data_IF_569035348357
#
_entry.id   IF_569035348357
#
_cell.length_a   1.000
_cell.length_b   1.000
_cell.length_c   1.000
_cell.angle_alpha   90.00
_cell.angle_beta   90.00
_cell.angle_gamma   90.00
#
_symmetry.space_group_name_H-M   'P 1'
#
loop_
_entity.id
_entity.type
_entity.pdbx_description
1 polymer ?
#
# COMPACT_ATOMS: atom_id res chain seq x y z
N UNK A 1 -0.93 10.75 11.17
CA UNK A 1 -0.29 10.12 10.04
C UNK A 1 1.27 10.60 9.34
N UNK A 2 2.24 10.34 9.73
CA UNK A 2 3.53 10.89 8.34
C UNK A 2 2.53 10.82 6.89
N UNK A 3 2.35 11.09 5.89
CA UNK A 3 3.41 10.63 4.91
C UNK A 3 3.12 11.44 3.40
N UNK A 4 4.89 11.58 3.31
CA UNK A 4 4.89 11.73 1.52
C UNK A 4 5.80 10.03 1.63
N UNK A 5 4.91 9.37 0.58
CA UNK A 5 5.15 8.19 -0.05
C UNK A 5 6.34 8.39 -0.85
N UNK A 6 7.36 7.61 -0.99
CA UNK A 6 7.98 7.27 -2.37
C UNK A 6 7.55 6.67 -3.21
N UNK A 7 8.13 6.65 -4.45
CA UNK A 7 7.64 6.24 -5.40
C UNK A 7 6.99 4.67 -5.52
N UNK A 8 8.57 3.96 -5.00
CA UNK A 8 8.52 2.40 -5.12
C UNK A 8 7.10 2.54 -4.22
N UNK A 9 6.79 2.98 -2.76
CA UNK A 9 6.39 3.23 -1.73
C UNK A 9 4.48 3.25 -2.49
N UNK A 10 4.38 4.17 -2.99
CA UNK A 10 3.22 4.47 -3.73
C UNK A 10 2.76 2.89 -4.63
N UNK A 11 4.27 2.39 -5.45
CA UNK A 11 3.97 1.40 -6.09
C UNK A 11 3.34 0.10 -5.52
N UNK A 12 3.97 0.02 -4.19
CA UNK A 12 3.52 -1.21 -3.57
C UNK A 12 2.36 -1.27 -3.13
N UNK A 13 1.92 -0.05 -2.44
CA UNK A 13 0.49 0.81 -1.84
C UNK A 13 -0.62 0.09 -2.98
N UNK A 14 -0.55 0.87 -4.50
CA UNK A 14 -1.10 0.64 -5.84
C UNK A 14 -1.11 -1.06 -6.19
N UNK A 15 0.05 -1.80 -5.78
CA UNK A 15 -1.10 -3.20 -6.07
C UNK A 15 -1.79 -3.94 -4.84
N UNK A 16 -1.50 -3.59 -3.60
CA UNK A 16 -2.77 -3.77 -3.24
C UNK A 16 -3.87 -3.54 -3.25
N UNK A 17 -4.15 -2.38 -3.56
CA UNK A 17 -5.31 -1.37 -4.26
C UNK A 17 -6.19 -2.27 -5.71
N UNK A 18 -4.95 -2.65 -6.31
CA UNK A 18 -5.57 -3.21 -7.77
C UNK A 18 -6.10 -4.89 -7.43
N UNK A 19 -5.99 -4.97 -5.88
CA UNK A 19 -6.18 -6.50 -5.57
C UNK A 19 -5.30 -7.80 -5.21
N UNK A 20 -4.18 -7.56 -5.16
CA UNK A 20 -2.65 -8.00 -5.15
C UNK A 20 -2.76 -8.40 -3.80
N UNK A 21 -2.44 -9.84 -3.62
CA UNK A 21 -2.67 -9.95 -2.04
C UNK A 21 -0.86 -10.13 -1.50
N UNK A 22 -0.29 -9.99 -0.51
CA UNK A 22 1.06 -10.10 -0.35
C UNK A 22 0.78 -11.49 0.47
N UNK A 23 1.96 -12.17 -0.03
CA UNK A 23 2.27 -13.60 0.52
C UNK A 23 3.64 -13.75 0.92
N UNK A 24 4.12 -14.26 2.19
CA UNK A 24 5.37 -14.70 2.15
C UNK A 24 5.54 -16.38 1.64
N UNK A 25 6.66 -16.29 0.94
CA UNK A 25 7.26 -17.47 0.83
C UNK A 25 8.40 -17.75 0.75
N UNK A 26 9.00 -18.80 1.68
CA UNK A 26 10.29 -18.94 2.34
C UNK A 26 10.45 -18.08 3.01
N UNK A 27 11.46 -16.71 2.46
CA UNK A 27 11.88 -15.60 3.33
C UNK A 27 11.95 -14.23 2.26
N UNK A 28 11.05 -14.38 1.72
CA UNK A 28 10.73 -13.65 0.48
C UNK A 28 9.23 -13.23 0.36
N UNK A 29 8.97 -11.92 0.20
CA UNK A 29 7.50 -11.45 0.18
C UNK A 29 7.39 -11.06 -1.14
N UNK A 30 5.85 -11.43 -1.83
CA UNK A 30 5.55 -11.08 -2.99
C UNK A 30 3.88 -10.57 -2.78
N UNK A 31 3.82 -9.70 -3.87
CA UNK A 31 2.53 -9.59 -4.37
C UNK A 31 2.42 -10.59 -5.42
N UNK A 32 0.98 -11.12 -5.41
CA UNK A 32 0.09 -12.15 -5.95
C UNK A 32 -0.91 -11.93 -5.98
N UNK A 33 -1.20 -12.17 -7.38
CA UNK A 33 -2.40 -11.95 -8.17
C UNK A 33 -2.87 -12.48 -9.02
N UNK A 34 -3.55 -14.03 -9.22
CA UNK A 34 -3.45 -14.77 -9.84
C UNK A 34 -1.84 -15.58 -9.96
N UNK A 35 -1.79 -15.64 -11.72
CA UNK A 35 -0.66 -15.83 -11.93
C UNK A 35 0.59 -14.86 -12.05
N UNK A 36 0.22 -13.59 -11.45
CA UNK A 36 1.38 -12.36 -11.63
C UNK A 36 1.62 -12.52 -9.82
N UNK A 37 2.84 -12.36 -9.74
CA UNK A 37 3.77 -12.15 -8.71
C UNK A 37 4.50 -11.21 -9.01
N UNK A 38 4.70 -10.31 -7.92
CA UNK A 38 5.87 -9.14 -7.80
C UNK A 38 7.15 -9.45 -6.38
N UNK A 39 8.03 -9.63 -6.57
CA UNK A 39 8.49 -9.72 -5.19
C UNK A 39 8.73 -8.19 -4.99
N UNK A 40 8.54 -8.11 -3.58
CA UNK A 40 8.76 -7.00 -2.33
C UNK A 40 10.14 -7.28 -1.49
N UNK A 41 11.29 -6.22 -1.05
CA UNK A 41 12.04 -6.25 -0.14
C UNK A 41 11.05 -5.88 1.08
N UNK A 42 11.87 -6.95 2.37
CA UNK A 42 10.82 -6.80 3.55
C UNK A 42 11.02 -5.42 4.45
N UNK A 43 12.29 -4.54 3.79
CA UNK A 43 12.64 -3.17 4.44
C UNK A 43 11.52 -2.28 3.21
N UNK A 44 10.95 -2.54 2.64
CA UNK A 44 10.08 -1.58 1.91
C UNK A 44 8.30 -1.94 2.46
N UNK A 45 8.48 -3.08 3.15
CA UNK A 45 7.28 -3.46 3.73
C UNK A 45 7.35 -2.69 5.43
N UNK A 46 8.30 -2.98 6.06
CA UNK A 46 8.60 -2.23 7.44
C UNK A 46 8.46 -0.95 7.54
N UNK A 47 9.16 -0.24 5.84
CA UNK A 47 8.94 1.24 5.34
C UNK A 47 8.00 1.57 5.41
N UNK A 48 6.71 0.98 5.10
CA UNK A 48 5.30 1.07 5.22
C UNK A 48 4.68 0.86 6.34
N UNK A 49 4.50 0.15 7.13
CA UNK A 49 4.21 0.24 8.38
C UNK A 49 4.50 1.34 9.29
N UNK A 50 6.24 1.48 9.29
CA UNK A 50 6.34 2.74 10.04
C UNK A 50 5.57 3.97 9.76
N UNK A 51 5.52 3.87 8.34
CA UNK A 51 4.63 5.12 7.95
C UNK A 51 3.08 5.19 7.87
N UNK A 52 2.24 3.87 8.57
CA UNK A 52 1.09 3.56 8.61
C UNK A 52 0.18 3.37 7.54
N UNK A 53 0.79 3.34 6.86
CA UNK A 53 0.25 2.27 5.16
C UNK A 53 0.04 1.40 5.88
N UNK A 54 0.67 0.24 6.13
CA UNK A 54 0.55 -0.88 6.45
C UNK A 54 0.15 -1.12 7.70
N UNK A 55 -0.62 -2.10 8.60
CA UNK A 55 -0.71 -3.09 9.85
C UNK A 55 -0.19 -4.44 9.41
N UNK A 56 -0.16 -4.79 10.41
CA UNK A 56 0.09 -6.20 10.62
C UNK A 56 -0.85 -6.85 10.80
N UNK A 57 -1.72 -7.83 10.69
CA UNK A 57 -3.18 -8.55 11.21
C UNK A 57 -2.59 -9.36 11.82
N UNK A 58 -3.27 -10.37 13.06
CA UNK A 58 -3.24 -11.33 14.29
C UNK A 58 -2.75 -12.69 13.58
N UNK A 59 -3.10 -12.27 12.49
CA UNK A 59 -2.36 -14.12 11.26
C UNK A 59 -1.02 -13.70 11.19
N UNK A 60 -0.41 -12.41 11.10
CA UNK A 60 0.74 -12.17 10.30
C UNK A 60 0.86 -11.63 8.81
N UNK A 61 -0.12 -11.56 8.45
CA UNK A 61 -0.69 -11.06 7.34
C UNK A 61 -0.06 -9.50 6.81
N UNK A 62 -0.24 -8.99 6.24
CA UNK A 62 0.04 -7.64 6.21
C UNK A 62 -1.40 -6.44 5.09
N UNK A 63 -1.73 -5.83 5.16
CA UNK A 63 -3.43 -5.32 5.05
C UNK A 63 -2.80 -3.75 4.91
N UNK A 64 -3.37 -3.06 4.03
CA UNK A 64 -3.66 -1.19 4.48
C UNK A 64 -4.19 -1.66 5.53
N UNK A 65 -3.42 0.00 5.76
CA UNK A 65 -4.64 0.52 7.67
C UNK A 65 -6.18 1.59 6.85
N UNK A 66 -6.96 0.94 7.95
CA UNK A 66 -7.99 2.06 7.75
C UNK A 66 -7.64 3.48 7.91
N UNK A 67 -6.91 3.95 8.81
CA UNK A 67 -6.16 5.25 8.76
C UNK A 67 -5.69 5.80 7.32
N UNK A 68 -4.99 4.75 7.02
CA UNK A 68 -4.01 5.53 4.94
C UNK A 68 -5.29 5.58 4.34
N UNK A 69 -6.48 4.60 3.93
CA UNK A 69 -7.57 3.98 3.58
C UNK A 69 -8.45 5.46 3.55
N UNK A 70 -8.65 5.87 4.64
CA UNK A 70 -9.29 7.28 4.66
C UNK A 70 -9.00 8.30 4.24
N UNK A 71 -7.29 8.46 4.51
CA UNK A 71 -6.08 9.56 4.26
C UNK A 71 -6.36 9.50 2.55
N UNK A 72 -6.20 8.26 2.05
CA UNK A 72 -5.99 8.07 0.44
C UNK A 72 -7.58 8.99 -0.54
N UNK A 73 -8.91 7.87 0.65
CA UNK A 73 -9.94 8.32 -0.23
C UNK A 73 -10.32 10.12 -0.11
N UNK A 74 -9.97 10.66 0.75
CA UNK A 74 -9.78 12.03 1.24
C UNK A 74 -9.16 12.98 0.31
N UNK A 75 -7.94 12.20 -0.19
CA UNK A 75 -6.48 13.01 -0.84
C UNK A 75 -7.42 13.14 -2.60
N UNK A 76 -7.90 11.47 -3.19
CA UNK A 76 -8.57 11.63 -4.05
C UNK A 76 -9.60 12.53 -4.60
N UNK A 77 -10.64 12.51 -3.54
CA UNK A 77 -11.72 13.42 -3.50
C UNK A 77 -11.34 14.85 -3.44
N UNK A 78 -10.62 15.43 -2.95
CA UNK A 78 -9.91 17.05 -3.42
C UNK A 78 -9.40 16.81 -4.82
N UNK A 79 -8.57 16.14 -5.24
CA UNK A 79 -8.08 16.26 -7.01
C UNK A 79 -9.40 16.21 -7.99
N UNK A 80 -10.57 15.06 -7.10
CA UNK A 80 -11.87 15.12 -8.02
C UNK A 80 -12.79 17.13 -8.12
N UNK A 81 -12.34 17.59 -6.89
CA UNK A 81 -13.32 18.98 -6.32
C UNK A 81 -12.54 20.21 -6.61
N UNK A 82 -11.10 20.14 -7.75
CA UNK A 82 -10.72 21.29 -8.37
C UNK A 82 -10.98 21.56 -9.53
N UNK A 83 -11.96 22.09 -10.14
CA UNK A 83 -12.28 22.44 -11.40
C UNK A 83 -11.40 23.61 -11.49
N UNK A 84 -10.53 22.93 -12.57
CA UNK A 84 -9.35 23.55 -13.72
C UNK A 84 -10.15 24.52 -13.39
N UNK A 85 -9.90 25.67 -13.14
CA UNK A 85 -10.54 27.56 -13.25
C UNK A 85 -8.91 28.26 -14.45
N UNK A 86 -9.36 27.95 -15.93
CA UNK A 86 -8.81 28.36 -16.66
C UNK A 86 -8.84 30.05 -16.67
#
# INVERSE_FOLDING_TARGET
MKLKLTPTQNLCVGFLESGFKLMQFDEQFYFVKGERRQKVLPKTLDALVNRGALEHTKQGDYMLSDEFVAHRKKMRQVHETKPMQH
#
